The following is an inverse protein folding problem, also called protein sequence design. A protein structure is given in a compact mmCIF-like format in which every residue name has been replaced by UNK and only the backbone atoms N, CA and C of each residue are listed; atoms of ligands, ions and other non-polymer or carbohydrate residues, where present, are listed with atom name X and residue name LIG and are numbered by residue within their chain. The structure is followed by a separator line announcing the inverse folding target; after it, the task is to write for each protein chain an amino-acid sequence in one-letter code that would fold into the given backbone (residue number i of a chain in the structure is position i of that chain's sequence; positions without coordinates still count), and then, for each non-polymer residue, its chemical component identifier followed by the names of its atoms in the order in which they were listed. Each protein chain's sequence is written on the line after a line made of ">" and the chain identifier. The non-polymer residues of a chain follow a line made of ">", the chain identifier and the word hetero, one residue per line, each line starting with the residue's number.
data_IF_832551548436
#
_entry.id   IF_832551548436
#
_cell.length_a   1.000
_cell.length_b   1.000
_cell.length_c   1.000
_cell.angle_alpha   90.00
_cell.angle_beta   90.00
_cell.angle_gamma   90.00
#
_symmetry.space_group_name_H-M   'P 1'
#
loop_
_entity.id
_entity.type
_entity.pdbx_description
1 polymer ?
#
# COMPACT_ATOMS: atom_id res chain seq x y z
N UNK A 1 35.93 -16.31 65.51
CA UNK A 1 35.07 -16.58 64.14
C UNK A 1 33.99 -15.19 64.59
N UNK A 2 33.21 -14.74 64.06
CA UNK A 2 32.65 -13.74 64.46
C UNK A 2 31.35 -14.14 63.77
N UNK A 3 30.27 -13.95 64.96
CA UNK A 3 28.98 -14.12 64.74
C UNK A 3 27.66 -13.44 63.73
N UNK A 4 28.30 -12.05 63.63
CA UNK A 4 27.96 -11.14 62.66
C UNK A 4 27.80 -11.70 61.19
N UNK A 5 28.58 -12.68 61.09
CA UNK A 5 28.96 -12.31 59.36
C UNK A 5 28.11 -13.44 59.01
N UNK A 6 27.20 -14.47 59.82
CA UNK A 6 26.12 -15.31 59.44
C UNK A 6 25.03 -15.02 58.98
N UNK A 7 24.65 -14.32 59.98
CA UNK A 7 23.23 -13.42 60.05
C UNK A 7 23.39 -12.24 59.22
N UNK A 8 23.76 -11.25 58.57
CA UNK A 8 24.58 -10.48 57.19
C UNK A 8 24.02 -11.20 55.97
N UNK A 9 24.56 -12.56 56.20
CA UNK A 9 24.79 -13.41 54.33
C UNK A 9 22.90 -13.97 54.81
N UNK A 10 22.32 -14.28 55.25
CA UNK A 10 20.73 -14.96 55.52
C UNK A 10 19.75 -13.99 54.41
N UNK A 11 20.06 -12.48 55.25
CA UNK A 11 19.34 -11.57 55.27
C UNK A 11 19.61 -10.64 53.79
N UNK A 12 20.45 -10.96 53.32
CA UNK A 12 21.15 -10.51 52.11
C UNK A 12 20.28 -11.56 51.25
N UNK A 13 20.53 -13.31 51.45
CA UNK A 13 19.88 -14.32 50.62
C UNK A 13 18.36 -14.02 50.19
N UNK A 14 17.53 -13.76 51.53
CA UNK A 14 16.77 -13.16 51.40
C UNK A 14 15.55 -12.33 50.60
N UNK A 15 16.74 -11.12 50.73
CA UNK A 15 16.27 -9.76 49.87
C UNK A 15 16.58 -10.33 48.37
N UNK A 16 17.71 -10.65 48.11
CA UNK A 16 17.94 -11.38 47.04
C UNK A 16 16.94 -12.19 46.04
N UNK A 17 16.20 -12.93 47.12
CA UNK A 17 15.11 -14.29 46.25
C UNK A 17 13.95 -13.53 45.93
N UNK A 18 13.75 -12.52 47.60
CA UNK A 18 12.66 -12.04 47.33
C UNK A 18 12.69 -10.69 46.07
N UNK A 19 13.87 -10.11 45.77
CA UNK A 19 13.98 -9.14 44.84
C UNK A 19 13.64 -10.19 42.96
N UNK A 20 14.49 -11.18 42.89
CA UNK A 20 13.95 -11.87 42.05
C UNK A 20 12.56 -12.56 41.79
N UNK A 21 12.29 -12.96 42.72
CA UNK A 21 10.63 -13.61 42.66
C UNK A 21 9.23 -12.38 42.21
N UNK A 22 10.14 -10.86 43.09
CA UNK A 22 8.76 -9.93 42.29
C UNK A 22 9.68 -9.72 41.24
N UNK A 23 10.73 -9.64 40.66
CA UNK A 23 10.77 -9.60 39.53
C UNK A 23 10.38 -10.14 38.07
N UNK A 24 10.14 -11.69 38.42
CA UNK A 24 9.97 -12.47 37.54
C UNK A 24 8.28 -12.27 37.66
N UNK A 25 7.77 -12.05 38.94
CA UNK A 25 6.32 -12.04 38.57
C UNK A 25 5.80 -10.74 38.14
N UNK A 26 6.59 -9.26 38.22
CA UNK A 26 6.22 -8.19 37.19
C UNK A 26 6.65 -8.88 36.04
N UNK A 27 7.44 -9.51 35.64
CA UNK A 27 7.88 -9.64 34.25
C UNK A 27 6.93 -10.54 33.42
N UNK A 28 6.11 -11.65 34.22
CA UNK A 28 5.51 -12.89 33.93
C UNK A 28 4.25 -12.12 33.77
N UNK A 29 3.41 -11.25 34.61
CA UNK A 29 2.52 -10.44 34.59
C UNK A 29 2.17 -9.15 33.62
N UNK A 30 3.44 -8.36 32.77
CA UNK A 30 3.52 -7.96 32.07
C UNK A 30 3.71 -8.75 30.31
N UNK A 31 3.86 -9.75 30.52
CA UNK A 31 4.18 -10.55 29.19
C UNK A 31 2.68 -11.30 29.11
N UNK A 32 1.97 -11.14 29.89
CA UNK A 32 0.40 -11.92 30.17
C UNK A 32 -0.36 -11.11 29.76
N UNK A 33 -0.21 -9.66 29.92
CA UNK A 33 -1.10 -8.59 29.84
C UNK A 33 -1.34 -7.54 28.65
N UNK A 34 0.19 -8.14 28.31
CA UNK A 34 0.37 -7.36 26.77
C UNK A 34 -0.07 -7.85 25.07
N UNK A 35 -0.52 -9.06 25.45
CA UNK A 35 -1.03 -9.99 24.21
C UNK A 35 -2.35 -9.38 24.00
N UNK A 36 -3.44 -8.34 24.91
CA UNK A 36 -4.93 -8.62 24.36
C UNK A 36 -4.98 -6.81 24.87
N UNK A 37 -4.12 -6.24 25.49
CA UNK A 37 -4.10 -5.20 25.91
C UNK A 37 -4.66 -3.55 24.84
N UNK A 38 -3.97 -4.21 23.30
CA UNK A 38 -4.04 -2.90 22.21
C UNK A 38 -4.78 -4.23 21.38
N UNK A 39 -5.35 -5.22 21.10
CA UNK A 39 -6.09 -5.95 20.21
C UNK A 39 -7.71 -4.85 20.35
N UNK A 40 -8.34 -4.01 20.31
CA UNK A 40 -9.02 -2.98 20.00
C UNK A 40 -10.31 -3.81 18.62
N UNK A 41 -11.00 -4.52 19.39
CA UNK A 41 -12.62 -4.95 18.41
C UNK A 41 -13.65 -3.51 17.73
N UNK A 42 -13.44 -2.78 16.67
CA UNK A 42 -13.70 -2.45 16.51
C UNK A 42 -14.92 -3.19 15.58
N UNK A 43 -16.48 -2.91 15.84
CA UNK A 43 -17.67 -3.80 15.36
C UNK A 43 -17.40 -3.55 14.02
N UNK A 44 -17.06 -2.61 13.08
CA UNK A 44 -17.10 -2.06 12.19
C UNK A 44 -16.11 -2.43 10.97
N UNK A 45 -15.07 -2.84 11.66
CA UNK A 45 -14.12 -3.12 10.96
C UNK A 45 -14.10 -4.25 10.02
N UNK A 46 -13.33 -3.66 8.54
CA UNK A 46 -13.37 -4.28 7.41
C UNK A 46 -11.95 -4.59 7.79
N UNK A 47 -11.49 -6.10 8.02
CA UNK A 47 -10.52 -6.74 7.77
C UNK A 47 -10.35 -7.32 6.77
N UNK A 48 -8.49 -7.63 6.10
CA UNK A 48 -8.07 -8.38 4.94
C UNK A 48 -8.89 -9.60 4.83
N UNK A 49 -9.37 -10.14 5.83
CA UNK A 49 -10.07 -11.11 5.95
C UNK A 49 -11.02 -11.34 5.27
N UNK A 50 -11.69 -10.56 5.59
CA UNK A 50 -13.23 -9.74 5.19
C UNK A 50 -13.04 -9.86 3.74
N UNK A 51 -12.50 -9.32 3.42
CA UNK A 51 -12.14 -9.46 1.44
C UNK A 51 -12.16 -10.78 0.78
N UNK A 52 -12.25 -11.71 1.05
CA UNK A 52 -11.68 -13.45 0.82
C UNK A 52 -13.78 -13.33 0.34
N UNK A 53 -14.72 -12.85 1.20
CA UNK A 53 -15.67 -13.02 0.38
C UNK A 53 -16.20 -12.14 -0.90
N UNK A 54 -16.98 -12.67 -1.89
CA UNK A 54 -17.29 -12.67 -3.23
C UNK A 54 -18.32 -11.54 -3.12
N UNK A 55 -18.78 -10.99 -1.94
CA UNK A 55 -19.94 -9.79 -1.37
C UNK A 55 -19.00 -8.17 -1.77
N UNK A 56 -17.49 -8.74 -1.23
CA UNK A 56 -16.30 -7.67 -1.56
C UNK A 56 -16.30 -7.19 -2.77
N UNK A 57 -16.60 -8.39 -3.94
CA UNK A 57 -16.12 -7.96 -5.45
C UNK A 57 -16.65 -6.24 -6.00
N UNK A 58 -17.61 -6.29 -5.76
CA UNK A 58 -18.21 -4.82 -6.20
C UNK A 58 -17.99 -3.49 -5.66
N UNK A 59 -17.80 -3.73 -4.60
CA UNK A 59 -16.77 -2.66 -3.71
C UNK A 59 -15.58 -2.24 -3.88
N UNK A 60 -14.40 -3.68 -4.21
CA UNK A 60 -13.36 -3.81 -4.59
C UNK A 60 -13.00 -2.96 -5.57
N UNK A 61 -14.01 -3.18 -6.63
CA UNK A 61 -13.90 -3.05 -8.42
C UNK A 61 -14.47 -1.29 -8.25
N UNK A 62 -15.31 -0.93 -7.36
CA UNK A 62 -15.76 0.37 -6.92
C UNK A 62 -14.51 1.16 -6.69
N UNK A 63 -13.87 0.63 -5.49
CA UNK A 63 -12.55 0.86 -5.38
C UNK A 63 -11.28 1.62 -6.48
N UNK A 64 -10.79 0.39 -7.33
CA UNK A 64 -10.26 0.25 -8.12
C UNK A 64 -10.43 1.51 -9.49
N UNK A 65 -12.24 1.40 -9.68
CA UNK A 65 -12.49 2.77 -10.12
C UNK A 65 -11.54 4.17 -10.02
N UNK A 66 -12.48 4.53 -8.73
CA UNK A 66 -11.90 5.63 -7.81
C UNK A 66 -10.39 5.98 -7.84
N UNK A 67 -10.25 5.22 -7.40
CA UNK A 67 -8.62 5.21 -7.11
C UNK A 67 -7.71 5.50 -8.65
N UNK A 68 -8.31 4.68 -9.63
CA UNK A 68 -7.71 4.75 -11.05
C UNK A 68 -8.14 6.71 -11.68
N UNK A 69 -8.93 6.67 -11.65
CA UNK A 69 -9.71 7.71 -11.58
C UNK A 69 -8.62 9.03 -10.95
N UNK A 70 -9.10 9.25 -9.61
CA UNK A 70 -7.78 9.88 -9.30
C UNK A 70 -6.42 10.18 -9.25
N UNK A 71 -6.09 8.80 -10.14
CA UNK A 71 -4.64 8.60 -10.15
C UNK A 71 -4.72 9.61 -11.32
N UNK A 72 -5.30 9.66 -12.21
CA UNK A 72 -5.29 10.29 -13.93
C UNK A 72 -5.31 11.75 -13.55
N UNK A 73 -6.26 12.09 -12.90
CA UNK A 73 -6.50 13.35 -12.20
C UNK A 73 -5.60 14.07 -11.57
N UNK A 74 -4.98 13.16 -10.61
CA UNK A 74 -3.30 13.80 -9.99
C UNK A 74 -2.72 14.10 -11.17
N UNK A 75 -1.83 13.34 -11.55
CA UNK A 75 -0.61 13.24 -12.81
C UNK A 75 -0.94 14.03 -14.60
N UNK A 76 -2.92 14.19 -14.64
CA UNK A 76 -2.70 14.80 -15.80
C UNK A 76 -2.41 16.25 -15.91
N UNK A 77 -2.26 17.14 -14.93
CA UNK A 77 -2.27 18.01 -15.03
C UNK A 77 -0.65 18.35 -14.74
N UNK A 78 0.51 17.40 -14.05
CA UNK A 78 1.77 17.56 -14.52
C UNK A 78 2.33 17.06 -16.21
N UNK A 79 1.23 16.06 -16.62
CA UNK A 79 1.50 16.03 -18.10
C UNK A 79 1.22 16.97 -19.10
N UNK A 80 0.43 18.07 -18.79
CA UNK A 80 -0.40 18.85 -19.88
C UNK A 80 0.43 20.20 -19.71
N UNK A 81 1.25 20.38 -18.38
CA UNK A 81 1.74 21.33 -18.19
C UNK A 81 2.95 20.94 -19.04
N UNK A 82 3.52 19.90 -19.15
CA UNK A 82 4.75 19.83 -19.42
C UNK A 82 4.97 19.51 -21.30
N UNK A 83 3.49 18.95 -21.62
CA UNK A 83 2.81 18.98 -22.82
C UNK A 83 2.62 20.62 -23.57
N UNK A 84 2.73 21.28 -24.25
CA UNK A 84 1.84 22.22 -25.00
C UNK A 84 0.77 22.99 -24.93
N UNK A 85 -0.25 22.26 -23.60
CA UNK A 85 -1.31 22.29 -23.68
C UNK A 85 -2.23 23.40 -22.37
N UNK A 86 -0.97 23.48 -21.55
CA UNK A 86 -1.36 24.11 -20.86
C UNK A 86 -0.38 25.14 -20.35
N UNK A 87 -0.21 26.63 -19.96
CA UNK A 87 0.70 27.55 -19.85
C UNK A 87 0.38 27.64 -18.08
N UNK A 88 1.65 27.98 -17.43
CA UNK A 88 1.44 27.69 -16.45
C UNK A 88 1.51 29.34 -16.28
N UNK A 89 0.57 29.75 -14.85
CA UNK A 89 0.46 31.38 -14.51
C UNK A 89 0.49 31.41 -13.15
N UNK A 90 1.31 31.79 -11.85
CA UNK A 90 1.37 31.52 -10.90
C UNK A 90 2.61 31.87 -9.93
N UNK A 91 2.91 31.54 -8.76
CA UNK A 91 4.09 31.57 -8.06
C UNK A 91 4.40 30.19 -7.72
N UNK A 92 3.51 29.06 -7.98
CA UNK A 92 3.92 27.21 -7.95
C UNK A 92 5.00 27.13 -8.81
N UNK A 93 6.31 27.40 -8.26
CA UNK A 93 7.82 26.98 -9.31
C UNK A 93 7.91 25.81 -9.44
N UNK A 94 7.63 24.70 -9.18
CA UNK A 94 7.23 23.59 -9.83
C UNK A 94 6.22 23.08 -10.54
N UNK A 95 5.12 23.86 -11.06
CA UNK A 95 5.06 23.50 -12.57
C UNK A 95 5.49 24.77 -13.37
N UNK A 96 6.45 25.75 -13.29
CA UNK A 96 7.27 26.82 -13.62
C UNK A 96 8.09 25.80 -14.09
N UNK A 97 9.00 25.07 -13.69
CA UNK A 97 9.95 24.23 -13.98
C UNK A 97 9.39 23.49 -15.30
N UNK A 98 8.01 22.76 -15.25
CA UNK A 98 6.87 21.76 -15.95
C UNK A 98 7.28 22.68 -17.67
N UNK A 99 6.58 23.62 -17.23
CA UNK A 99 6.41 24.57 -18.37
C UNK A 99 7.52 25.45 -18.78
N UNK A 100 8.78 25.17 -18.18
CA UNK A 100 9.80 25.06 -19.08
C UNK A 100 10.70 23.85 -19.57
N UNK A 101 9.82 22.84 -19.57
CA UNK A 101 10.36 22.00 -20.07
C UNK A 101 11.34 20.68 -19.14
N UNK A 102 11.26 20.68 -17.85
CA UNK A 102 12.01 20.68 -16.24
C UNK A 102 11.47 19.47 -16.28
N UNK A 103 11.29 18.34 -17.10
CA UNK A 103 10.72 16.63 -16.69
C UNK A 103 11.62 16.08 -16.27
N UNK A 104 13.07 16.00 -15.73
CA UNK A 104 14.07 15.20 -14.98
C UNK A 104 14.16 15.13 -13.90
N UNK A 105 13.33 16.45 -12.90
CA UNK A 105 13.41 16.25 -11.74
C UNK A 105 12.84 15.25 -10.89
N UNK A 106 13.63 14.21 -10.04
CA UNK A 106 12.19 13.18 -9.66
C UNK A 106 12.19 14.02 -8.26
N UNK A 107 12.10 14.99 -7.74
CA UNK A 107 11.93 15.92 -6.77
C UNK A 107 10.68 17.17 -7.01
N UNK A 108 10.22 17.65 -7.87
CA UNK A 108 9.43 17.52 -8.38
C UNK A 108 7.92 18.22 -7.60
N UNK A 109 7.60 18.76 -7.07
CA UNK A 109 6.57 18.27 -6.16
C UNK A 109 5.22 18.26 -6.35
N UNK A 110 4.64 18.16 -7.66
CA UNK A 110 3.42 18.30 -8.37
C UNK A 110 3.51 16.19 -8.94
N UNK A 111 4.96 15.75 -9.48
CA UNK A 111 5.29 14.82 -9.91
C UNK A 111 5.32 13.58 -9.19
N UNK A 112 6.06 13.91 -7.61
CA UNK A 112 6.14 13.14 -6.61
C UNK A 112 4.78 12.98 -5.59
N UNK A 113 4.26 13.91 -5.03
CA UNK A 113 3.11 14.05 -4.44
C UNK A 113 1.78 12.88 -5.35
N UNK A 114 1.77 13.23 -7.13
CA UNK A 114 0.71 12.43 -8.01
C UNK A 114 1.55 11.05 -7.98
N UNK A 115 2.27 10.63 -7.65
CA UNK A 115 2.73 9.50 -8.04
C UNK A 115 2.04 8.50 -6.78
N UNK A 116 2.05 8.90 -5.32
CA UNK A 116 1.28 8.16 -4.63
C UNK A 116 -0.16 7.73 -4.98
N UNK A 117 -1.04 8.36 -5.58
CA UNK A 117 -1.89 7.59 -6.11
C UNK A 117 -1.50 7.03 -7.43
N UNK A 118 -0.87 7.00 -8.42
CA UNK A 118 -0.69 6.26 -9.17
C UNK A 118 -0.06 4.67 -8.66
N UNK A 119 0.73 4.76 -7.92
CA UNK A 119 1.52 3.78 -7.27
C UNK A 119 0.14 3.09 -6.96
N UNK A 120 -0.86 3.66 -5.54
CA UNK A 120 -1.91 2.58 -5.16
C UNK A 120 -2.85 2.24 -6.12
N UNK A 121 -3.11 3.35 -7.45
CA UNK A 121 -4.23 2.55 -8.01
C UNK A 121 -3.38 1.03 -8.74
N UNK A 122 -2.64 1.25 -9.23
CA UNK A 122 -1.15 -0.07 -9.86
C UNK A 122 -1.66 -0.89 -8.71
N UNK A 123 -1.45 -0.65 -7.47
CA UNK A 123 -1.81 -1.75 -6.21
C UNK A 123 -2.96 -2.65 -6.43
N UNK A 124 -4.00 -1.49 -6.66
CA UNK A 124 -5.64 -1.93 -6.43
C UNK A 124 -6.06 -3.05 -7.92
N UNK A 125 -5.21 -2.33 -8.40
CA UNK A 125 -5.26 -3.04 -10.01
C UNK A 125 -5.43 -4.69 -10.04
N UNK A 126 -4.13 -4.56 -9.32
CA UNK A 126 -3.17 -6.17 -9.01
C UNK A 126 -4.47 -6.71 -8.26
N UNK A 127 -4.34 -6.43 -6.79
CA UNK A 127 -5.29 -6.67 -5.71
C UNK A 127 -6.69 -7.33 -6.17
N UNK A 128 -7.33 -6.22 -7.23
CA UNK A 128 -8.80 -6.63 -7.63
C UNK A 128 -9.30 -7.77 -8.48
N UNK A 129 -8.02 -7.84 -9.00
CA UNK A 129 -7.84 -8.92 -10.65
C UNK A 129 -7.82 -10.25 -9.83
N UNK A 130 -6.56 -10.08 -8.69
CA UNK A 130 -6.33 -11.32 -8.20
C UNK A 130 -7.14 -11.80 -7.79
N UNK A 131 -8.02 -11.24 -6.92
CA UNK A 131 -9.51 -11.51 -5.81
C UNK A 131 -10.55 -11.86 -6.78
N UNK A 132 -10.53 -11.61 -7.61
CA UNK A 132 -11.55 -11.46 -8.77
C UNK A 132 -11.66 -12.70 -9.30
N UNK A 133 -10.56 -12.85 -9.67
CA UNK A 133 -10.28 -14.48 -10.21
C UNK A 133 -10.21 -15.62 -8.85
N UNK A 134 -9.62 -15.32 -7.97
CA UNK A 134 -9.45 -16.28 -6.68
C UNK A 134 -11.31 -16.68 -6.20
N UNK A 135 -12.29 -15.49 -6.38
CA UNK A 135 -13.41 -15.89 -6.65
C UNK A 135 -14.20 -16.97 -7.52
N UNK A 136 -13.53 -16.73 -8.45
CA UNK A 136 -13.87 -17.94 -9.95
C UNK A 136 -14.70 -17.21 -10.82
N UNK A 137 -14.60 -15.60 -10.96
CA UNK A 137 -15.32 -14.85 -11.99
C UNK A 137 -14.47 -14.99 -13.55
N UNK A 138 -13.93 -15.87 -13.80
CA UNK A 138 -13.17 -16.03 -14.79
C UNK A 138 -13.92 -17.33 -15.16
N UNK A 139 -13.92 -18.30 -14.81
CA UNK A 139 -14.34 -18.99 -14.94
C UNK A 139 -15.84 -19.33 -15.99
N UNK A 140 -16.46 -20.39 -16.99
CA UNK A 140 -17.17 -20.49 -17.93
C UNK A 140 -18.49 -20.48 -17.26
N UNK A 141 -18.82 -20.73 -15.85
CA UNK A 141 -19.65 -20.73 -14.82
C UNK A 141 -20.07 -20.05 -14.47
N UNK A 142 -19.48 -18.78 -14.09
CA UNK A 142 -19.04 -17.51 -13.59
C UNK A 142 -20.89 -16.92 -14.32
N UNK A 143 -21.71 -16.11 -13.03
CA UNK A 143 -23.05 -15.05 -13.26
C UNK A 143 -22.23 -14.02 -15.14
N UNK A 144 -23.02 -13.48 -15.43
CA UNK A 144 -23.15 -11.90 -16.24
C UNK A 144 -22.35 -11.01 -15.99
N UNK A 145 -23.24 -10.74 -14.15
CA UNK A 145 -22.31 -10.05 -13.30
C UNK A 145 -20.88 -10.10 -12.89
N UNK A 146 -20.80 -10.36 -12.59
CA UNK A 146 -19.56 -11.49 -11.88
C UNK A 146 -18.25 -11.11 -12.90
N UNK A 147 -18.60 -12.16 -14.12
CA UNK A 147 -17.76 -11.32 -15.51
C UNK A 147 -17.61 -10.12 -15.59
N UNK A 148 -18.83 -9.47 -15.82
CA UNK A 148 -18.86 -8.02 -15.98
C UNK A 148 -18.08 -7.26 -14.75
N UNK A 149 -18.23 -7.71 -13.88
CA UNK A 149 -17.09 -6.67 -12.62
C UNK A 149 -15.68 -7.95 -12.92
N UNK A 150 -15.36 -8.35 -13.45
CA UNK A 150 -13.88 -8.77 -13.88
C UNK A 150 -13.09 -7.90 -14.86
N UNK A 151 -14.67 -7.72 -15.94
CA UNK A 151 -14.17 -7.07 -17.03
C UNK A 151 -14.09 -5.78 -16.65
N UNK A 152 -14.79 -4.94 -15.75
CA UNK A 152 -14.39 -3.69 -15.47
C UNK A 152 -13.12 -3.36 -14.93
N UNK A 153 -12.60 -4.42 -13.60
CA UNK A 153 -11.96 -4.15 -13.09
C UNK A 153 -10.42 -4.48 -14.40
N UNK A 154 -10.18 -5.42 -15.11
CA UNK A 154 -9.36 -5.49 -16.37
C UNK A 154 -9.46 -4.34 -16.91
N UNK A 155 -10.52 -3.42 -17.62
CA UNK A 155 -10.73 -2.22 -17.96
C UNK A 155 -9.64 -0.82 -17.41
N UNK A 156 -9.82 -0.89 -16.08
CA UNK A 156 -9.58 -0.21 -15.30
C UNK A 156 -7.52 -0.44 -14.77
N UNK A 157 -7.42 -1.75 -14.95
CA UNK A 157 -6.14 -2.03 -14.85
C UNK A 157 -5.44 -1.41 -16.11
N UNK A 158 -5.86 -1.80 -17.31
CA UNK A 158 -5.09 -1.62 -18.17
C UNK A 158 -5.07 0.12 -18.47
N UNK A 159 -5.75 0.68 -18.17
CA UNK A 159 -6.15 1.89 -18.00
C UNK A 159 -4.85 2.67 -17.08
N UNK A 160 -4.76 2.20 -15.91
CA UNK A 160 -3.67 2.83 -15.00
C UNK A 160 -1.80 1.95 -15.68
N UNK A 161 -2.00 1.01 -16.15
CA UNK A 161 -0.63 0.29 -16.54
C UNK A 161 -0.34 1.49 -17.81
N UNK A 162 -1.38 1.48 -18.60
CA UNK A 162 -1.01 2.09 -19.63
C UNK A 162 -0.42 3.96 -19.62
N UNK A 163 -1.38 4.23 -18.61
CA UNK A 163 -0.68 5.69 -17.62
C UNK A 163 0.52 5.67 -17.22
N UNK A 164 0.78 4.63 -16.34
CA UNK A 164 2.16 4.43 -16.28
C UNK A 164 3.53 4.04 -17.09
N UNK A 165 3.16 3.62 -18.39
CA UNK A 165 4.41 3.32 -19.57
C UNK A 165 3.94 4.96 -20.01
N UNK A 166 3.24 5.71 -20.11
CA UNK A 166 3.01 6.71 -20.80
C UNK A 166 3.66 8.09 -20.03
N UNK A 167 3.71 7.81 -18.58
CA UNK A 167 3.82 9.26 -17.84
C UNK A 167 5.34 8.79 -17.02
N UNK A 168 5.99 7.98 -16.93
CA UNK A 168 6.86 7.76 -16.17
C UNK A 168 8.22 6.57 -16.84
N UNK A 169 9.18 7.24 -16.91
CA UNK A 169 10.78 6.04 -17.10
C UNK A 169 11.21 4.99 -16.73
N UNK A 170 10.53 5.22 -15.18
CA UNK A 170 11.02 3.67 -14.24
C UNK A 170 9.80 3.45 -13.37
N UNK A 171 9.49 2.62 -12.78
CA UNK A 171 8.46 2.07 -11.98
C UNK A 171 8.55 0.80 -11.18
N UNK A 172 8.43 0.83 -9.87
CA UNK A 172 8.44 -0.15 -9.07
C UNK A 172 7.17 -0.57 -8.41
N UNK A 173 7.14 -2.11 -8.62
CA UNK A 173 5.94 -2.87 -8.24
C UNK A 173 6.07 -3.31 -6.69
N UNK A 174 5.23 -2.43 -6.02
CA UNK A 174 5.47 -2.99 -4.52
C UNK A 174 3.89 -3.45 -4.24
N UNK A 175 3.71 -4.60 -3.18
CA UNK A 175 3.18 -4.94 -2.88
C UNK A 175 2.58 -4.34 -1.30
N UNK A 176 2.59 -3.21 -1.27
CA UNK A 176 2.15 -2.24 0.12
C UNK A 176 3.18 -2.40 1.31
N UNK A 177 4.10 -3.77 1.42
CA UNK A 177 4.90 -3.98 2.28
C UNK A 177 5.94 -3.90 2.19
N UNK A 178 6.50 -4.59 0.80
CA UNK A 178 7.56 -4.71 0.90
C UNK A 178 8.19 -3.82 -0.93
N UNK A 179 9.26 -3.39 -1.02
CA UNK A 179 9.42 -2.49 -2.49
C UNK A 179 9.58 -3.68 -3.43
N UNK A 180 9.03 -3.19 -4.37
CA UNK A 180 9.16 -4.41 -5.86
C UNK A 180 10.66 -4.12 -6.15
N UNK A 181 11.08 -4.74 -7.05
CA UNK A 181 11.95 -4.65 -8.09
C UNK A 181 11.83 -2.86 -9.15
N UNK A 182 12.49 -2.07 -9.73
CA UNK A 182 12.28 -1.24 -10.38
C UNK A 182 12.01 -2.37 -11.98
N UNK A 183 11.30 -1.70 -12.79
CA UNK A 183 10.39 -2.28 -13.95
C UNK A 183 12.41 -1.53 -14.96
N UNK A 184 12.67 -0.86 -14.69
CA UNK A 184 13.45 0.13 -15.64
C UNK A 184 13.25 0.65 -17.04
N UNK A 185 14.21 1.98 -17.22
CA UNK A 185 13.24 2.15 -18.65
C UNK A 185 13.18 1.11 -20.11
N UNK A 186 14.20 0.40 -20.38
CA UNK A 186 14.01 -0.47 -21.20
C UNK A 186 12.97 -1.17 -21.01
N UNK A 187 12.56 -1.52 -20.65
CA UNK A 187 11.11 -2.39 -19.81
C UNK A 187 9.92 -2.12 -19.90
N UNK A 188 9.65 -0.98 -19.34
CA UNK A 188 8.25 0.09 -19.58
C UNK A 188 7.11 -0.17 -20.58
N UNK A 189 7.76 -0.33 -22.43
CA UNK A 189 6.60 -1.44 -22.88
C UNK A 189 6.30 -2.07 -22.74
N UNK A 190 6.77 -3.21 -21.60
CA UNK A 190 5.87 -4.10 -21.16
C UNK A 190 4.57 -3.89 -20.17
N UNK A 191 4.60 -3.22 -20.06
CA UNK A 191 3.18 -2.67 -19.77
C UNK A 191 2.13 -2.12 -20.49
N UNK A 192 2.13 -1.97 -21.48
CA UNK A 192 1.25 -2.02 -23.25
C UNK A 192 1.14 -3.49 -23.00
N UNK A 193 1.42 -4.40 -23.08
CA UNK A 193 1.12 -5.59 -23.52
C UNK A 193 0.91 -6.03 -22.44
N UNK A 194 0.59 -6.04 -21.21
CA UNK A 194 -0.08 -5.92 -19.93
C UNK A 194 -1.19 -5.29 -20.07
N UNK A 195 -1.44 -4.35 -20.78
CA UNK A 195 -2.38 -3.48 -20.82
C UNK A 195 -4.03 -4.28 -21.54
N UNK A 196 -2.67 -4.74 -22.64
CA UNK A 196 -3.28 -5.15 -23.99
C UNK A 196 -4.13 -6.75 -23.80
N UNK A 197 -3.46 -7.56 -22.43
CA UNK A 197 -3.92 -8.71 -22.20
C UNK A 197 -5.06 -9.16 -21.00
N UNK A 198 -5.24 -7.69 -20.58
CA UNK A 198 -6.37 -7.61 -19.59
C UNK A 198 -7.85 -6.98 -20.48
#
# INVERSE_FOLDING_TARGET
>A
MNPYNGIKRSILRTRRLRGAVTAVATTAVLSVAGCDILEVSNPNNVSEEALVNPAAAAPLVNGLVASTTRAIAAILTSYSTASDELIWVGSRDAYNQLDLGGVGDPSNEFVDASFFYVAEARYLANNAIDRLVAFGFEEADADDDEKLLLARAYLYSAVIYTTIADQFDDFAFSNKTIPGENIGPANMVQLYDSAIAY
#
